data_IF_233739640164
#
_entry.id   IF_233739640164
#
_cell.length_a   1.000
_cell.length_b   1.000
_cell.length_c   1.000
_cell.angle_alpha   90.00
_cell.angle_beta   90.00
_cell.angle_gamma   90.00
#
_symmetry.space_group_name_H-M   'P 1'
#
loop_
_entity.id
_entity.type
_entity.pdbx_description
1 polymer ?
#
# COMPACT_ATOMS: atom_id res chain seq x y z
N UNK A 1 1.54 -1.16 -10.41
CA UNK A 1 2.86 -0.56 -10.06
C UNK A 1 3.58 -1.76 -9.61
N UNK A 2 3.19 -2.26 -8.56
CA UNK A 2 4.49 -3.77 -8.33
C UNK A 2 4.87 -4.46 -9.46
N UNK A 3 4.32 -4.61 -9.98
CA UNK A 3 4.29 -5.64 -11.71
C UNK A 3 5.45 -5.10 -12.72
N UNK A 4 5.61 -3.96 -11.99
CA UNK A 4 6.90 -3.38 -13.60
C UNK A 4 8.68 -3.48 -12.80
N UNK A 5 8.47 -4.03 -11.28
CA UNK A 5 9.43 -3.91 -10.64
C UNK A 5 10.86 -2.66 -10.71
N UNK A 6 10.32 -1.37 -11.73
CA UNK A 6 11.39 -0.37 -11.77
C UNK A 6 10.71 0.75 -10.88
N UNK A 7 12.02 0.61 -9.85
CA UNK A 7 11.83 1.63 -8.72
C UNK A 7 12.11 2.90 -8.91
N UNK A 8 12.72 3.46 -9.59
CA UNK A 8 12.59 4.65 -10.65
C UNK A 8 11.22 5.15 -11.03
N UNK A 9 10.83 4.13 -11.45
CA UNK A 9 9.49 4.67 -12.46
C UNK A 9 8.35 4.75 -11.47
N UNK A 10 8.42 3.74 -10.13
CA UNK A 10 7.74 4.85 -8.90
C UNK A 10 8.06 5.63 -8.35
N UNK A 11 9.06 5.90 -8.43
CA UNK A 11 9.59 7.25 -7.65
C UNK A 11 8.80 8.66 -8.34
N UNK A 12 8.88 8.47 -9.57
CA UNK A 12 8.96 9.25 -10.93
C UNK A 12 6.73 9.63 -10.85
N UNK A 13 5.77 8.38 -10.63
CA UNK A 13 4.54 8.43 -10.54
C UNK A 13 4.08 9.13 -9.30
N UNK A 14 4.78 8.55 -7.91
CA UNK A 14 5.09 9.44 -6.91
C UNK A 14 4.85 10.65 -6.34
N UNK A 15 6.08 11.08 -7.02
CA UNK A 15 6.22 12.68 -7.32
C UNK A 15 5.38 13.76 -7.96
N UNK A 16 4.71 12.81 -8.79
CA UNK A 16 3.93 13.53 -9.70
C UNK A 16 2.58 13.20 -8.81
N UNK A 17 1.86 12.71 -8.55
CA UNK A 17 0.55 12.50 -7.32
C UNK A 17 0.97 13.25 -6.09
N UNK A 18 2.28 13.41 -5.75
CA UNK A 18 2.36 14.07 -4.50
C UNK A 18 2.26 15.82 -4.65
N UNK A 19 2.91 16.17 -6.01
CA UNK A 19 2.44 17.31 -6.48
C UNK A 19 1.13 17.74 -6.81
N UNK A 20 0.18 16.76 -7.44
CA UNK A 20 -0.91 17.13 -7.59
C UNK A 20 -1.55 17.57 -6.30
N UNK A 21 -1.18 16.85 -5.39
CA UNK A 21 -1.85 16.98 -3.84
C UNK A 21 -1.49 18.06 -3.37
N UNK A 22 -0.39 18.82 -3.43
CA UNK A 22 0.08 19.82 -3.29
C UNK A 22 -0.55 21.13 -4.39
N UNK A 23 -0.89 21.04 -5.01
CA UNK A 23 -1.69 21.69 -6.05
C UNK A 23 -3.05 21.63 -5.80
N UNK A 24 -3.71 20.86 -4.89
CA UNK A 24 -5.12 20.92 -4.59
C UNK A 24 -5.48 21.35 -2.64
N UNK A 25 -4.02 21.49 -2.50
CA UNK A 25 -4.07 21.97 -1.02
C UNK A 25 -4.15 20.32 -0.16
N UNK A 26 -3.94 19.67 -0.33
CA UNK A 26 -4.09 18.04 0.36
C UNK A 26 -3.32 17.77 1.18
N UNK A 27 -2.84 17.55 2.24
CA UNK A 27 -2.04 17.28 3.52
C UNK A 27 -1.78 16.03 3.11
N UNK A 28 -3.00 15.28 3.28
CA UNK A 28 -2.62 13.49 3.41
C UNK A 28 -3.05 13.01 2.26
N UNK A 29 -2.57 11.77 1.80
CA UNK A 29 -3.08 11.25 0.73
C UNK A 29 -2.98 9.73 1.63
N UNK A 30 -4.56 8.83 1.21
CA UNK A 30 -4.69 7.72 1.84
C UNK A 30 -4.30 6.13 1.12
N UNK A 31 -3.04 6.25 1.42
CA UNK A 31 -2.18 5.25 0.72
C UNK A 31 -0.33 5.36 0.98
N UNK A 32 0.06 4.18 0.50
CA UNK A 32 -0.52 3.06 0.21
C UNK A 32 -1.27 1.67 0.67
N UNK A 33 -1.82 0.36 -0.26
CA UNK A 33 -2.33 -0.45 0.56
C UNK A 33 -0.95 -1.39 0.37
N UNK A 34 -1.12 -1.87 1.71
CA UNK A 34 -0.23 -2.93 1.49
C UNK A 34 -0.48 -3.99 2.02
N UNK A 35 -1.98 -4.55 2.16
CA UNK A 35 -2.31 -6.07 2.47
C UNK A 35 -1.87 -6.74 1.24
N UNK A 36 -1.62 -8.23 2.02
CA UNK A 36 -0.97 -9.16 1.12
C UNK A 36 -2.24 -9.86 -0.02
N UNK A 37 -2.22 -9.68 -0.90
CA UNK A 37 -2.49 -10.23 -1.98
C UNK A 37 -3.01 -12.33 -2.06
N UNK A 38 -3.40 -12.69 -0.94
CA UNK A 38 -3.38 -13.58 -0.84
C UNK A 38 -4.61 -14.50 -1.13
N UNK A 39 -5.54 -14.08 -1.86
CA UNK A 39 -6.71 -14.63 -2.64
C UNK A 39 -7.07 -13.78 -3.47
N UNK A 40 -7.12 -14.55 -4.40
CA UNK A 40 -7.81 -13.91 -5.93
C UNK A 40 -9.56 -13.35 -5.33
N UNK A 41 -10.16 -13.10 -4.67
CA UNK A 41 -11.44 -13.00 -3.93
C UNK A 41 -11.48 -11.95 -3.37
N UNK A 42 -10.27 -11.16 -3.30
CA UNK A 42 -9.87 -9.91 -2.16
C UNK A 42 -10.69 -8.81 -3.36
N UNK A 43 -11.27 -7.97 -2.91
CA UNK A 43 -12.41 -6.88 -3.31
C UNK A 43 -11.28 -5.70 -3.40
N UNK A 44 -9.83 -5.57 -2.97
CA UNK A 44 -9.53 -4.14 -3.03
C UNK A 44 -7.74 -4.72 -3.58
N UNK A 45 -7.61 -5.77 -4.38
CA UNK A 45 -6.39 -6.67 -4.53
C UNK A 45 -5.96 -5.72 -5.90
N UNK A 46 -6.52 -4.90 -6.14
CA UNK A 46 -5.97 -3.92 -8.02
C UNK A 46 -5.23 -2.69 -6.87
N UNK A 47 -5.28 -2.55 -5.70
CA UNK A 47 -4.65 -1.32 -5.17
C UNK A 47 -3.42 -1.83 -4.17
N UNK A 48 -3.85 -3.49 -3.86
CA UNK A 48 -2.55 -4.30 -3.19
C UNK A 48 -1.71 -4.22 -3.81
N UNK A 49 -0.23 -4.46 -3.55
CA UNK A 49 0.92 -4.90 -4.68
C UNK A 49 1.46 -5.96 -4.87
N UNK A 50 1.28 -6.97 -3.68
CA UNK A 50 1.75 -8.53 -4.08
C UNK A 50 1.50 -9.47 -2.82
N UNK A 51 1.21 -10.56 -3.32
CA UNK A 51 0.96 -11.86 -2.09
C UNK A 51 2.28 -11.72 -1.40
N UNK A 52 3.33 -11.49 -1.40
CA UNK A 52 4.46 -11.18 -0.83
C UNK A 52 4.99 -10.49 0.18
N UNK A 53 4.94 -10.38 1.94
CA UNK A 53 5.09 -9.45 2.55
C UNK A 53 6.45 -8.31 1.84
N UNK A 54 7.62 -9.26 2.17
CA UNK A 54 8.99 -8.10 1.28
C UNK A 54 8.71 -7.49 0.57
N UNK A 55 8.56 -8.43 -0.80
CA UNK A 55 7.73 -7.51 -2.13
C UNK A 55 7.02 -6.42 -1.84
N UNK A 56 5.78 -6.69 -1.16
CA UNK A 56 4.26 -5.55 -0.60
C UNK A 56 5.43 -4.38 0.12
N UNK A 57 6.15 -4.98 1.25
CA UNK A 57 6.34 -3.68 2.19
C UNK A 57 7.75 -2.54 1.69
N UNK A 58 8.10 -3.14 1.17
CA UNK A 58 9.65 -2.87 -0.03
C UNK A 58 9.14 -1.99 -1.26
N UNK A 59 7.90 -2.21 -1.75
CA UNK A 59 7.36 -1.05 -2.50
C UNK A 59 6.04 -0.40 -1.72
N UNK A 60 5.59 -0.52 -0.93
CA UNK A 60 5.13 0.41 0.20
C UNK A 60 5.66 1.74 0.87
N UNK A 61 7.06 1.33 1.24
CA UNK A 61 8.19 1.84 1.76
C UNK A 61 8.81 3.32 0.18
N UNK A 62 8.77 2.20 -1.11
CA UNK A 62 9.21 3.20 -1.95
C UNK A 62 8.33 4.33 -2.04
N UNK A 63 7.06 3.77 -1.94
CA UNK A 63 6.32 4.73 -1.90
C UNK A 63 5.65 5.57 -1.28
N UNK A 64 5.87 5.74 -0.23
CA UNK A 64 5.52 6.40 1.13
C UNK A 64 7.09 7.63 1.34
N UNK A 65 7.79 7.48 0.67
CA UNK A 65 8.96 7.71 0.69
C UNK A 65 9.05 9.32 -0.75
N UNK A 66 8.78 8.55 -1.64
CA UNK A 66 8.35 9.17 -2.86
C UNK A 66 7.38 10.66 -2.98
N UNK A 67 6.21 10.14 -2.01
CA UNK A 67 5.14 11.26 -1.79
C UNK A 67 6.15 11.99 -0.65
N UNK A 68 6.30 11.78 0.64
CA UNK A 68 6.86 12.59 1.74
C UNK A 68 8.09 13.78 1.10
N UNK A 69 8.58 13.20 -0.02
CA UNK A 69 9.85 14.39 -0.87
C UNK A 69 9.03 14.91 -1.32
N UNK A 70 7.85 15.94 -0.80
CA UNK A 70 6.75 16.87 -1.79
C UNK A 70 6.40 17.48 -0.28
N UNK A 71 7.24 17.04 0.98
CA UNK A 71 6.39 17.48 2.13
C UNK A 71 4.74 17.09 2.35
N UNK A 72 4.25 16.29 1.33
CA UNK A 72 3.22 15.79 1.45
C UNK A 72 2.69 14.28 2.53
N UNK A 73 2.19 14.23 3.33
CA UNK A 73 1.87 13.02 4.12
C UNK A 73 1.36 11.57 3.51
N UNK A 74 1.74 10.59 3.62
CA UNK A 74 1.29 9.19 3.04
C UNK A 74 0.83 8.43 4.08
N UNK A 75 -0.49 8.40 4.10
CA UNK A 75 -0.97 7.38 5.03
C UNK A 75 -1.23 5.74 4.64
N UNK A 76 -0.49 4.81 5.16
CA UNK A 76 -0.14 3.68 4.82
C UNK A 76 -1.64 3.20 5.61
N UNK A 77 -2.66 2.07 4.51
CA UNK A 77 -3.68 0.89 4.93
C UNK A 77 -3.25 0.17 4.02
N UNK A 78 -4.70 -1.07 4.40
CA UNK A 78 -4.60 -0.77 5.87
C UNK A 78 -3.90 -1.86 6.68
N UNK A 79 -3.63 -1.55 8.07
CA UNK A 79 -2.87 -1.99 8.69
C UNK A 79 -3.30 -3.93 9.32
N UNK A 80 -2.56 -4.46 8.55
CA UNK A 80 -2.82 -5.73 9.25
C UNK A 80 -4.15 -6.66 8.56
N UNK A 81 -4.05 -7.73 8.46
CA UNK A 81 -5.16 -8.29 7.85
C UNK A 81 -6.85 -8.05 7.24
N UNK A 82 -6.51 -6.73 6.29
CA UNK A 82 -7.49 -6.80 5.73
C UNK A 82 -7.64 -6.71 4.28
N UNK A 83 -7.38 -8.16 3.59
CA UNK A 83 -7.31 -8.19 2.23
C UNK A 83 -9.09 -8.97 2.53
N UNK A 84 -10.29 -9.23 3.14
CA UNK A 84 -11.08 -9.48 3.23
C UNK A 84 -12.64 -8.65 2.71
N UNK A 85 -12.49 -8.23 1.56
CA UNK A 85 -13.95 -6.92 1.59
C UNK A 85 -15.48 -7.54 1.72
N UNK A 86 -15.81 -8.58 1.98
CA UNK A 86 -17.26 -9.12 2.08
C UNK A 86 -17.29 -9.34 3.80
N UNK A 87 -16.16 -9.03 4.69
CA UNK A 87 -16.42 -9.85 6.25
C UNK A 87 -15.61 -8.81 6.94
N UNK A 88 -16.85 -7.94 7.50
CA UNK A 88 -16.30 -6.22 8.54
C UNK A 88 -16.13 -7.10 10.02
N UNK A 89 -16.28 -7.87 10.24
CA UNK A 89 -16.50 -8.81 11.22
C UNK A 89 -15.66 -10.53 11.16
N UNK A 90 -14.30 -10.32 11.47
CA UNK A 90 -13.74 -11.91 11.42
C UNK A 90 -12.62 -11.66 12.39
N UNK A 91 -13.09 -12.62 13.25
CA UNK A 91 -11.69 -13.65 14.00
C UNK A 91 -11.23 -14.16 13.32
N UNK A 92 -9.61 -13.31 13.07
CA UNK A 92 -8.30 -13.70 12.13
C UNK A 92 -8.26 -15.03 13.05
N UNK A 93 -8.08 -16.16 13.05
CA UNK A 93 -7.60 -17.11 13.43
C UNK A 93 -5.97 -17.23 12.87
N UNK A 94 -5.52 -16.35 13.10
CA UNK A 94 -3.96 -16.22 12.83
C UNK A 94 -3.43 -16.23 14.00
N UNK A 95 -2.20 -17.40 14.01
CA UNK A 95 -0.76 -17.24 15.10
C UNK A 95 -0.05 -16.62 14.70
N UNK A 96 0.61 -16.24 15.61
CA UNK A 96 1.51 -14.64 15.71
C UNK A 96 2.85 -14.98 14.39
N UNK A 97 2.99 -16.72 14.46
CA UNK A 97 3.85 -17.16 13.17
C UNK A 97 3.28 -16.65 11.28
N UNK A 98 2.28 -16.16 11.66
CA UNK A 98 1.92 -16.04 10.27
C UNK A 98 1.87 -14.26 10.22
N UNK A 99 1.03 -13.56 11.01
CA UNK A 99 1.80 -12.13 11.36
C UNK A 99 2.99 -11.44 11.19
N UNK A 100 4.34 -11.96 11.75
CA UNK A 100 5.63 -11.85 12.04
C UNK A 100 6.55 -12.06 10.81
N UNK A 101 6.06 -13.13 9.65
CA UNK A 101 6.25 -13.69 8.24
C UNK A 101 5.99 -12.56 7.30
#
# INVERSE_FOLDING_TARGET
MSATFKVDLMRKVNNLLAGEALCRHIAVILSPVICLQQSLLLGQGFEAFCEGPVMSSSTGALYINGIQEKSIASCLKHHLARENTYILRKDWGWDEFVLIR
#
